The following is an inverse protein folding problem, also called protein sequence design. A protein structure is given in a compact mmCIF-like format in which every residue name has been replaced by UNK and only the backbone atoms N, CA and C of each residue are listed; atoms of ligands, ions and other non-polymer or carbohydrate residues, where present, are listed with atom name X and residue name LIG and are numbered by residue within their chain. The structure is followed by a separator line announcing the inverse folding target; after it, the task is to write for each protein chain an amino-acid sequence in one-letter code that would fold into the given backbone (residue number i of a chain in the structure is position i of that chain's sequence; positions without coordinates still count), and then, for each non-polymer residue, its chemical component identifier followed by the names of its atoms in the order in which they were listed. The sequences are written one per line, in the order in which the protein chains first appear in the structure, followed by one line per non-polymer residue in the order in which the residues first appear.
data_IF_112324666354
#
_entry.id   IF_112324666354
#
_cell.length_a   1.000
_cell.length_b   1.000
_cell.length_c   1.000
_cell.angle_alpha   90.00
_cell.angle_beta   90.00
_cell.angle_gamma   90.00
#
_symmetry.space_group_name_H-M   'P 1'
#
loop_
_entity.id
_entity.type
_entity.pdbx_description
1 polymer ?
#
# COMPACT_ATOMS: atom_id res chain seq x y z
N UNK A 1 9.14 0.24 -0.47
CA UNK A 1 9.51 -0.94 0.93
C UNK A 1 11.45 -1.40 0.40
N UNK A 2 11.42 -1.42 -0.56
CA UNK A 2 12.88 -1.71 -0.95
C UNK A 2 13.72 -0.23 -1.20
N UNK A 3 12.92 0.87 -1.49
CA UNK A 3 13.46 2.60 -1.61
C UNK A 3 14.36 2.58 -2.32
N UNK A 4 13.81 2.40 -4.34
CA UNK A 4 13.82 2.77 -4.98
C UNK A 4 13.89 4.17 -4.89
N UNK A 5 14.43 4.95 -5.46
CA UNK A 5 14.26 6.34 -5.96
C UNK A 5 14.03 6.74 -7.20
N UNK A 6 14.67 5.71 -7.88
CA UNK A 6 15.11 6.11 -9.30
C UNK A 6 15.35 5.25 -9.94
N UNK A 7 13.92 4.34 -11.24
CA UNK A 7 13.93 3.31 -12.04
C UNK A 7 13.40 3.95 -13.58
N UNK A 8 13.28 3.42 -14.40
CA UNK A 8 12.64 3.56 -15.82
C UNK A 8 12.54 2.28 -15.68
N UNK A 9 11.28 2.28 -16.47
CA UNK A 9 9.78 1.26 -16.53
C UNK A 9 9.51 1.36 -17.92
N UNK A 10 9.99 0.62 -18.85
CA UNK A 10 9.13 0.77 -19.94
C UNK A 10 8.52 -0.52 -20.44
N UNK A 11 7.30 -0.25 -21.47
CA UNK A 11 6.38 -1.00 -21.34
C UNK A 11 5.66 -0.72 -23.05
N UNK A 12 6.02 -2.32 -23.26
CA UNK A 12 5.72 -2.36 -24.85
C UNK A 12 3.14 -2.22 -25.17
N UNK A 13 3.16 -2.65 -24.10
CA UNK A 13 1.27 -2.34 -24.02
C UNK A 13 1.28 -0.97 -22.89
N UNK A 14 -0.39 -1.15 -23.02
CA UNK A 14 -0.69 0.04 -22.09
C UNK A 14 -1.00 -0.36 -20.60
N UNK A 15 -0.33 -1.65 -20.13
CA UNK A 15 -0.48 -1.68 -18.74
C UNK A 15 0.32 -2.43 -18.57
N UNK A 16 0.74 -2.38 -16.88
CA UNK A 16 1.91 -3.05 -16.21
C UNK A 16 1.14 -4.50 -16.17
N UNK A 17 2.11 -5.99 -16.82
CA UNK A 17 1.83 -6.97 -16.28
C UNK A 17 1.40 -7.66 -15.27
N UNK A 18 0.16 -8.28 -14.91
CA UNK A 18 -0.28 -8.47 -13.54
C UNK A 18 0.70 -9.51 -12.66
N UNK A 19 1.14 -10.32 -13.60
CA UNK A 19 2.22 -11.79 -12.37
C UNK A 19 0.86 -12.17 -11.81
N UNK A 20 1.23 -12.95 -11.38
CA UNK A 20 0.61 -13.49 -10.58
C UNK A 20 -0.70 -12.70 -9.52
N UNK A 21 -0.84 -11.17 -9.76
CA UNK A 21 -1.54 -10.62 -8.90
C UNK A 21 -0.84 -9.94 -7.71
N UNK A 22 -0.04 -10.58 -7.57
CA UNK A 22 1.07 -10.23 -6.25
C UNK A 22 2.33 -9.21 -6.57
N UNK A 23 3.13 -8.71 -5.51
CA UNK A 23 3.99 -7.78 -6.12
C UNK A 23 5.24 -8.68 -6.16
N UNK A 24 5.09 -10.21 -6.12
CA UNK A 24 6.37 -11.30 -5.59
C UNK A 24 7.57 -11.51 -6.99
N UNK A 25 6.86 -11.31 -7.97
CA UNK A 25 7.62 -11.51 -9.45
C UNK A 25 8.67 -9.93 -9.77
N UNK A 26 7.80 -8.85 -9.00
CA UNK A 26 8.50 -7.80 -8.90
C UNK A 26 9.44 -7.73 -8.34
N UNK A 27 9.16 -8.04 -6.82
CA UNK A 27 10.24 -8.35 -5.43
C UNK A 27 11.50 -8.95 -5.96
N UNK A 28 11.21 -10.15 -6.74
CA UNK A 28 12.09 -11.43 -7.45
C UNK A 28 13.24 -10.49 -8.47
N UNK A 29 12.46 -9.91 -9.20
CA UNK A 29 13.39 -9.24 -10.21
C UNK A 29 14.61 -8.01 -9.93
N UNK A 30 14.01 -7.41 -9.01
CA UNK A 30 14.46 -6.05 -8.54
C UNK A 30 15.81 -6.47 -7.78
N UNK A 31 15.67 -7.36 -6.95
CA UNK A 31 16.24 -8.41 -5.56
C UNK A 31 17.58 -9.03 -6.63
N UNK A 32 17.16 -9.88 -7.69
CA UNK A 32 17.94 -10.27 -8.68
C UNK A 32 19.17 -9.65 -8.88
N UNK A 33 18.67 -8.55 -9.59
CA UNK A 33 19.52 -7.34 -10.08
C UNK A 33 20.38 -6.27 -9.30
N UNK A 34 19.53 -6.00 -8.19
CA UNK A 34 20.37 -5.33 -7.32
C UNK A 34 20.38 -4.33 -7.58
N UNK A 35 20.38 -2.98 -6.40
CA UNK A 35 20.42 -1.65 -6.33
C UNK A 35 21.93 -1.28 -6.76
N UNK A 36 22.15 0.19 -6.91
CA UNK A 36 22.96 1.36 -6.87
C UNK A 36 22.91 2.21 -6.19
N UNK A 37 23.99 2.23 -5.35
CA UNK A 37 23.78 3.69 -4.17
C UNK A 37 24.05 4.59 -5.42
N UNK A 38 23.47 6.19 -5.16
CA UNK A 38 23.80 7.30 -5.71
C UNK A 38 24.02 8.30 -5.06
N UNK A 39 25.30 9.65 -5.28
CA UNK A 39 25.90 10.35 -4.51
C UNK A 39 24.80 11.40 -4.35
N UNK A 40 24.08 11.08 -3.68
CA UNK A 40 22.78 12.18 -3.60
C UNK A 40 21.87 11.76 -2.55
N UNK A 41 21.33 12.52 -1.16
CA UNK A 41 20.99 12.06 -0.27
C UNK A 41 19.37 11.49 -0.43
N UNK A 42 19.06 10.99 -0.48
CA UNK A 42 17.43 10.59 0.10
C UNK A 42 16.69 11.60 0.59
N UNK A 43 15.44 12.25 0.01
CA UNK A 43 14.67 13.11 0.73
C UNK A 43 13.47 12.26 1.23
N UNK A 44 13.07 12.84 2.63
CA UNK A 44 11.90 12.24 2.64
C UNK A 44 10.76 13.27 2.98
N UNK A 45 9.33 13.04 3.13
CA UNK A 45 8.75 13.48 3.67
C UNK A 45 8.22 13.22 4.82
N UNK A 46 8.32 13.77 5.90
CA UNK A 46 8.40 13.59 7.61
C UNK A 46 7.23 14.51 8.08
N UNK A 47 6.43 13.30 8.27
CA UNK A 47 4.72 14.25 8.63
C UNK A 47 5.19 15.05 10.00
N UNK A 48 4.81 16.03 10.54
CA UNK A 48 5.10 16.69 11.37
C UNK A 48 3.38 16.85 12.41
N UNK A 49 2.63 17.00 11.67
CA UNK A 49 1.19 17.04 11.81
C UNK A 49 0.05 15.95 11.44
N UNK A 50 -0.59 15.57 12.25
CA UNK A 50 -1.90 14.89 12.00
C UNK A 50 -2.70 15.24 10.43
N UNK A 51 -2.71 14.66 9.76
CA UNK A 51 -3.47 15.05 8.07
C UNK A 51 -4.51 13.30 8.37
N UNK A 52 -6.07 14.25 8.31
CA UNK A 52 -6.89 13.23 8.09
C UNK A 52 -7.82 13.47 7.06
N UNK A 53 -8.15 12.39 6.38
CA UNK A 53 -9.71 12.45 5.23
C UNK A 53 -10.14 11.47 5.66
N UNK A 54 -11.88 11.74 5.69
CA UNK A 54 -13.33 10.91 5.46
C UNK A 54 -13.95 11.31 4.40
N UNK A 55 -14.58 9.79 4.20
CA UNK A 55 -15.76 10.24 3.52
C UNK A 55 -16.40 8.74 3.25
N UNK A 56 -17.98 9.34 3.98
CA UNK A 56 -18.68 8.35 4.49
C UNK A 56 -18.29 7.56 6.02
N UNK A 57 -17.62 6.72 5.65
CA UNK A 57 -17.29 5.24 6.69
C UNK A 57 -15.83 5.11 6.22
N UNK A 58 -15.64 5.56 5.06
CA UNK A 58 -13.68 5.24 4.77
C UNK A 58 -13.13 6.21 5.64
N UNK A 59 -12.32 6.07 6.27
CA UNK A 59 -10.91 6.67 6.88
C UNK A 59 -9.39 6.58 6.49
N UNK A 60 -8.64 8.37 6.81
CA UNK A 60 -7.32 7.21 6.21
C UNK A 60 -7.05 8.93 7.11
N UNK A 61 -6.05 8.39 7.76
CA UNK A 61 -5.16 9.47 8.14
C UNK A 61 -3.60 9.11 8.33
N UNK A 62 -2.46 10.05 8.56
CA UNK A 62 -1.20 10.23 8.80
C UNK A 62 -0.69 11.02 9.89
N UNK A 63 -0.07 10.27 10.43
CA UNK A 63 0.32 11.06 11.55
C UNK A 63 1.86 10.69 12.13
N UNK A 64 2.45 11.29 12.66
CA UNK A 64 3.89 11.64 12.81
C UNK A 64 4.09 10.35 13.33
N UNK A 65 5.37 9.45 12.55
CA UNK A 65 6.22 8.43 12.94
C UNK A 65 7.36 8.46 12.35
N UNK A 66 8.42 8.02 13.03
CA UNK A 66 10.02 7.45 12.74
C UNK A 66 9.97 6.24 12.10
N UNK A 67 9.92 6.72 10.77
CA UNK A 67 9.90 4.93 9.67
C UNK A 67 8.69 5.49 8.78
N UNK A 68 8.40 4.62 8.77
CA UNK A 68 7.07 3.97 7.66
C UNK A 68 6.11 3.16 8.24
N UNK A 69 4.97 3.53 9.21
CA UNK A 69 4.08 2.42 9.60
C UNK A 69 2.72 2.07 8.45
N UNK A 70 2.36 1.21 8.77
CA UNK A 70 1.12 0.97 8.15
C UNK A 70 0.14 0.17 8.73
N UNK A 71 -1.36 0.52 9.35
CA UNK A 71 -2.60 0.12 9.80
C UNK A 71 -3.44 -0.13 8.70
N UNK A 72 -4.03 -0.90 8.52
CA UNK A 72 -4.77 -1.40 7.17
C UNK A 72 -5.75 -2.09 8.13
N UNK A 73 -7.74 -1.29 7.81
CA UNK A 73 -7.91 -2.54 8.31
C UNK A 73 -9.18 -2.61 7.27
N UNK A 74 -9.95 -3.60 6.76
CA UNK A 74 -10.93 -3.54 5.76
C UNK A 74 -12.06 -4.48 6.45
N UNK A 75 -13.14 -4.35 6.01
CA UNK A 75 -14.60 -4.43 6.30
C UNK A 75 -15.63 -4.80 5.37
N UNK A 76 -15.07 -6.36 5.08
CA UNK A 76 -15.58 -6.37 3.90
C UNK A 76 -17.27 -7.66 4.40
N UNK A 77 -18.68 -7.22 4.14
CA UNK A 77 -19.57 -7.84 4.30
C UNK A 77 -19.89 -9.39 3.89
N UNK A 78 -18.72 -9.87 3.74
CA UNK A 78 -18.15 -11.13 2.98
C UNK A 78 -17.98 -12.45 3.80
N UNK A 79 -18.53 -13.65 4.08
CA UNK A 79 -18.09 -14.59 5.34
C UNK A 79 -16.91 -14.81 5.36
N UNK A 80 -16.16 -15.22 3.94
CA UNK A 80 -14.91 -15.46 3.66
C UNK A 80 -13.60 -14.25 4.05
N UNK A 81 -14.14 -13.07 4.53
CA UNK A 81 -12.90 -11.54 4.28
C UNK A 81 -13.33 -10.85 5.85
N UNK A 82 -14.29 -10.22 6.40
CA UNK A 82 -14.87 -9.54 7.29
C UNK A 82 -14.01 -8.60 7.34
N UNK A 83 -14.30 -8.23 9.05
CA UNK A 83 -13.41 -7.26 9.19
C UNK A 83 -11.83 -8.09 9.98
N UNK A 84 -10.70 -7.26 8.86
CA UNK A 84 -9.30 -8.16 9.37
C UNK A 84 -8.64 -6.63 9.22
N UNK A 85 -7.61 -6.68 9.97
CA UNK A 85 -6.26 -5.66 10.47
C UNK A 85 -5.02 -5.82 10.21
N UNK A 86 -4.08 -5.33 9.86
CA UNK A 86 -2.77 -5.29 9.64
C UNK A 86 -2.63 -4.35 10.31
N UNK A 87 -1.17 -4.37 11.19
CA UNK A 87 -0.17 -3.10 11.30
C UNK A 87 1.02 -3.60 11.10
N UNK A 88 1.71 -3.10 9.84
CA UNK A 88 3.27 -3.17 10.38
C UNK A 88 4.09 -2.04 10.10
N UNK A 89 5.07 -2.30 10.49
CA UNK A 89 6.26 -1.25 10.21
C UNK A 89 7.22 -1.73 9.01
N UNK A 90 7.35 -1.15 8.21
CA UNK A 90 7.51 -1.21 6.93
C UNK A 90 9.02 -1.03 6.71
N UNK A 91 10.20 -2.30 6.35
CA UNK A 91 11.01 -2.23 5.86
C UNK A 91 11.26 -3.67 4.69
N UNK A 92 12.28 -3.57 4.15
CA UNK A 92 12.33 -4.73 2.86
C UNK A 92 11.92 -6.29 3.12
N UNK A 93 12.69 -6.49 4.56
CA UNK A 93 12.23 -7.69 5.41
C UNK A 93 10.84 -7.75 5.59
N UNK A 94 9.78 -7.21 6.09
CA UNK A 94 8.61 -6.99 6.14
C UNK A 94 8.00 -7.27 5.25
N UNK A 95 8.20 -6.10 4.09
CA UNK A 95 7.54 -6.38 2.82
C UNK A 95 7.32 -7.42 2.22
N UNK A 96 9.09 -8.01 1.91
CA UNK A 96 9.02 -9.23 1.41
C UNK A 96 8.26 -10.53 2.12
N UNK A 97 8.57 -10.73 3.41
CA UNK A 97 7.84 -11.71 4.15
C UNK A 97 6.45 -11.64 4.29
N UNK A 98 5.72 -9.83 4.82
CA UNK A 98 4.40 -10.37 5.02
C UNK A 98 3.17 -9.78 3.92
N UNK A 99 3.95 -8.88 2.90
CA UNK A 99 3.20 -8.30 1.87
C UNK A 99 3.22 -8.74 0.42
N UNK A 100 4.50 -8.84 -0.10
CA UNK A 100 4.64 -9.00 -1.67
C UNK A 100 4.09 -9.98 -2.18
N UNK A 101 3.54 -11.86 -1.89
CA UNK A 101 2.71 -12.09 -1.90
C UNK A 101 1.59 -12.11 -1.96
N UNK A 102 0.88 -11.25 -1.25
CA UNK A 102 -0.92 -11.18 -1.39
C UNK A 102 -1.36 -10.94 -2.26
N UNK A 103 -1.91 -11.73 -2.86
CA UNK A 103 -2.83 -11.77 -4.42
C UNK A 103 -4.09 -10.94 -4.27
N UNK A 104 -3.85 -9.64 -5.21
CA UNK A 104 -5.17 -9.30 -5.82
C UNK A 104 -6.48 -9.93 -5.80
N UNK A 105 -7.78 -9.63 -5.05
CA UNK A 105 -8.91 -10.48 -5.34
C UNK A 105 -9.90 -9.74 -5.82
N UNK A 106 -11.29 -10.26 -6.27
CA UNK A 106 -12.80 -9.81 -7.26
C UNK A 106 -13.62 -10.79 -6.67
N UNK A 107 -14.73 -10.07 -6.57
CA UNK A 107 -15.91 -10.92 -6.80
C UNK A 107 -16.23 -11.86 -8.59
N UNK A 108 -16.77 -12.59 -8.39
CA UNK A 108 -16.89 -13.33 -9.51
C UNK A 108 -18.20 -12.51 -10.32
N UNK A 109 -18.95 -12.21 -9.71
CA UNK A 109 -19.90 -11.59 -10.32
C UNK A 109 -19.97 -10.12 -10.85
N UNK A 110 -18.60 -9.35 -10.13
CA UNK A 110 -18.03 -7.96 -11.26
C UNK A 110 -17.12 -8.28 -12.00
N UNK A 111 -16.38 -9.66 -12.25
CA UNK A 111 -15.24 -9.93 -13.08
C UNK A 111 -15.92 -10.08 -14.22
N UNK A 112 -17.59 -10.66 -14.20
CA UNK A 112 -18.57 -11.49 -15.32
C UNK A 112 -18.69 -9.85 -15.66
N UNK A 113 -19.22 -9.34 -15.05
CA UNK A 113 -19.63 -7.94 -15.25
C UNK A 113 -18.68 -6.94 -15.77
N UNK A 114 -17.59 -7.14 -15.73
CA UNK A 114 -16.52 -5.88 -16.29
C UNK A 114 -16.01 -6.96 -17.02
N UNK A 115 -16.14 -8.29 -18.05
CA UNK A 115 -15.38 -8.55 -18.63
C UNK A 115 -16.62 -8.45 -20.34
N UNK A 116 -17.83 -8.59 -19.76
CA UNK A 116 -19.43 -8.06 -21.25
C UNK A 116 -18.98 -6.42 -21.26
N UNK A 117 -18.24 -5.44 -20.45
CA UNK A 117 -17.95 -4.30 -20.49
C UNK A 117 -16.56 -4.35 -21.33
N UNK A 118 -15.36 -6.04 -21.67
CA UNK A 118 -14.81 -5.57 -22.19
C UNK A 118 -13.22 -4.55 -21.12
N UNK A 119 -13.25 -4.98 -19.86
CA UNK A 119 -12.77 -4.93 -19.10
C UNK A 119 -12.13 -6.44 -18.50
N UNK A 120 -11.18 -6.36 -17.38
CA UNK A 120 -10.62 -7.32 -16.99
C UNK A 120 -10.44 -8.87 -17.93
N UNK A 121 -9.55 -8.31 -19.17
CA UNK A 121 -9.95 -9.13 -20.08
C UNK A 121 -9.00 -10.11 -19.36
N UNK A 122 -7.38 -10.22 -18.91
CA UNK A 122 -6.29 -10.80 -18.47
C UNK A 122 -6.41 -11.64 -17.28
N UNK A 123 -7.81 -11.25 -16.69
CA UNK A 123 -8.01 -11.86 -15.01
C UNK A 123 -8.37 -13.42 -15.16
N UNK A 124 -7.80 -14.45 -14.41
CA UNK A 124 -7.91 -15.56 -14.01
C UNK A 124 -7.60 -16.25 -13.12
N UNK A 125 -7.68 -17.15 -12.41
CA UNK A 125 -7.87 -17.58 -11.01
C UNK A 125 -5.94 -17.95 -10.65
N UNK A 126 -5.21 -17.98 -12.00
CA UNK A 126 -3.96 -18.04 -11.33
C UNK A 126 -3.10 -16.87 -11.27
N UNK A 127 -4.02 -15.29 -11.33
CA UNK A 127 -3.76 -13.66 -11.09
C UNK A 127 -4.53 -12.99 -10.35
N UNK A 128 -5.37 -13.72 -9.46
CA UNK A 128 -6.31 -13.18 -8.72
C UNK A 128 -6.83 -13.99 -7.66
N UNK A 129 -7.37 -13.76 -6.31
CA UNK A 129 -8.36 -14.90 -5.91
C UNK A 129 -9.74 -13.80 -6.26
N UNK A 130 -10.39 -14.97 -6.69
CA UNK A 130 -12.13 -14.75 -6.90
C UNK A 130 -12.77 -15.66 -5.58
N UNK A 131 -13.67 -14.58 -5.07
CA UNK A 131 -14.87 -15.19 -3.78
C UNK A 131 -16.21 -15.26 -5.13
N UNK A 132 -17.07 -16.14 -4.71
CA UNK A 132 -18.37 -16.15 -4.90
C UNK A 132 -19.61 -15.30 -4.38
N UNK A 133 -20.47 -16.43 -3.73
CA UNK A 133 -21.46 -15.53 -2.86
C UNK A 133 -20.65 -15.80 -1.78
N UNK A 134 -20.20 -17.18 -0.77
CA UNK A 134 -19.63 -17.66 0.17
C UNK A 134 -18.44 -17.88 0.31
N UNK A 135 -17.54 -18.02 -0.51
CA UNK A 135 -16.56 -18.72 -0.53
C UNK A 135 -15.43 -18.24 -1.68
N UNK A 136 -14.09 -18.80 -1.35
CA UNK A 136 -12.85 -18.84 -2.49
C UNK A 136 -13.08 -19.80 -3.58
N UNK A 137 -13.00 -19.42 -4.63
CA UNK A 137 -13.22 -20.42 -5.19
C UNK A 137 -11.43 -21.20 -6.26
N UNK A 138 -10.48 -20.60 -5.96
CA UNK A 138 -9.12 -20.75 -6.05
C UNK A 138 -8.96 -22.05 -5.24
N UNK A 139 -8.75 -23.17 -6.19
CA UNK A 139 -8.24 -24.69 -5.54
C UNK A 139 -7.35 -24.55 -4.93
N UNK A 140 -6.25 -23.53 -4.90
CA UNK A 140 -4.61 -23.45 -3.96
C UNK A 140 -5.21 -22.94 -2.62
N UNK A 141 -6.60 -22.21 -2.22
CA UNK A 141 -7.07 -21.28 -1.61
C UNK A 141 -6.39 -20.31 -1.43
N UNK A 142 -6.33 -19.67 -0.39
CA UNK A 142 -5.15 -18.55 0.43
C UNK A 142 -3.54 -18.73 0.73
N UNK A 143 -2.55 -18.16 0.15
CA UNK A 143 -1.64 -17.94 0.72
C UNK A 143 -1.25 -17.69 1.75
N UNK A 144 -2.60 -16.67 3.02
CA UNK A 144 -2.31 -16.04 4.02
C UNK A 144 -3.80 -16.28 4.53
N UNK A 145 -3.66 -16.76 5.66
CA UNK A 145 -4.91 -16.54 6.41
C UNK A 145 -5.68 -14.74 6.13
N UNK A 146 -4.99 -14.28 5.95
CA UNK A 146 -5.39 -12.65 6.19
C UNK A 146 -4.85 -12.00 4.69
N UNK A 147 -4.74 -12.57 3.78
CA UNK A 147 -4.39 -12.18 2.31
C UNK A 147 -4.93 -11.34 2.06
N UNK A 148 -6.80 -11.04 2.01
CA UNK A 148 -7.22 -9.82 1.69
C UNK A 148 -6.46 -8.36 2.37
N UNK A 149 -6.56 -8.24 3.66
CA UNK A 149 -6.15 -7.00 4.20
C UNK A 149 -4.60 -6.63 3.77
N UNK A 150 -3.85 -8.11 3.27
CA UNK A 150 -2.14 -7.72 3.06
C UNK A 150 -2.20 -7.45 1.74
N UNK A 151 -2.92 -7.51 1.11
CA UNK A 151 -3.53 -7.11 -0.46
C UNK A 151 -3.82 -5.79 -0.97
N UNK A 152 -4.41 -5.04 0.46
CA UNK A 152 -4.87 -3.64 0.69
C UNK A 152 -3.74 -3.06 1.23
N UNK A 153 -2.87 -3.72 1.97
CA UNK A 153 -1.66 -2.79 2.36
C UNK A 153 -0.34 -3.06 1.59
N UNK A 154 -0.75 -4.05 0.97
CA UNK A 154 0.27 -3.86 -0.67
C UNK A 154 0.18 -1.94 -1.76
N UNK A 155 -1.88 -2.63 -1.86
CA UNK A 155 -1.99 -1.62 -2.26
C UNK A 155 -1.88 0.04 -1.72
N UNK A 156 -1.80 -0.19 -0.54
CA UNK A 156 -1.74 1.56 -0.01
C UNK A 156 -0.37 1.44 -0.08
N UNK A 157 0.61 0.62 -0.10
CA UNK A 157 2.12 1.21 -0.32
C UNK A 157 2.55 1.23 -1.78
N UNK A 158 2.06 0.65 -2.40
CA UNK A 158 2.02 1.52 -4.03
C UNK A 158 1.24 2.69 -3.91
N UNK A 159 0.27 3.37 -3.55
CA UNK A 159 -0.63 4.61 -3.81
C UNK A 159 0.21 5.45 -3.34
N UNK A 160 1.35 5.53 -2.16
CA UNK A 160 1.81 6.20 -1.55
C UNK A 160 3.40 6.77 -2.33
N UNK A 161 3.56 5.68 -3.35
CA UNK A 161 4.58 6.12 -4.25
C UNK A 161 4.14 7.29 -4.99
N UNK A 162 2.85 7.47 -5.45
CA UNK A 162 2.36 8.75 -5.87
C UNK A 162 2.59 10.05 -5.24
N UNK A 163 2.86 10.18 -3.93
CA UNK A 163 3.41 10.80 -3.33
C UNK A 163 5.18 11.67 -3.90
N UNK A 164 5.57 11.08 -4.43
CA UNK A 164 6.99 11.45 -5.22
C UNK A 164 8.11 11.05 -3.96
N UNK A 165 7.51 10.95 -2.94
CA UNK A 165 9.03 11.16 -2.35
C UNK A 165 7.90 9.99 -1.33
N UNK A 166 9.70 9.24 -0.26
CA UNK A 166 9.22 8.64 0.84
C UNK A 166 8.60 9.30 1.69
N UNK A 167 7.40 9.09 2.37
CA UNK A 167 6.78 8.91 3.38
C UNK A 167 7.51 8.74 4.74
N UNK A 168 7.29 9.31 5.51
CA UNK A 168 7.79 8.91 7.27
C UNK A 168 7.02 9.36 7.69
N UNK A 169 5.90 8.13 8.18
CA UNK A 169 4.67 8.85 9.04
C UNK A 169 4.21 7.33 9.21
N UNK A 170 3.36 7.37 10.39
CA UNK A 170 1.91 5.99 10.53
C UNK A 170 0.72 6.61 9.89
N UNK A 171 0.75 5.76 8.89
CA UNK A 171 -0.03 5.55 7.91
C UNK A 171 -1.27 4.89 8.48
N UNK A 172 -3.00 5.21 8.47
CA UNK A 172 -3.84 4.22 8.86
C UNK A 172 -4.90 4.69 8.13
N UNK A 173 -5.92 3.56 8.17
CA UNK A 173 -6.74 3.27 7.01
C UNK A 173 -7.15 2.43 7.30
N UNK A 174 -8.92 2.76 6.96
CA UNK A 174 -10.14 1.92 7.24
C UNK A 174 -11.31 2.40 6.39
N UNK A 175 -11.73 0.91 5.75
CA UNK A 175 -12.29 1.03 4.20
C UNK A 175 -11.93 1.98 3.16
N UNK A 176 -10.30 2.24 3.55
CA UNK A 176 -10.17 3.00 2.65
C UNK A 176 -9.57 2.18 1.28
N UNK A 177 -9.87 2.50 0.19
CA UNK A 177 -9.37 2.40 -1.29
C UNK A 177 -8.50 2.86 -1.88
N UNK A 178 -8.00 3.17 -2.99
CA UNK A 178 -7.09 3.97 -4.17
C UNK A 178 -7.54 5.64 -3.90
N UNK A 179 -8.83 5.37 -4.17
CA UNK A 179 -9.58 6.88 -4.09
C UNK A 179 -9.61 7.63 -2.86
N UNK A 180 -9.59 6.74 -1.82
CA UNK A 180 -9.40 7.50 -0.58
C UNK A 180 -8.10 7.93 -0.48
N UNK A 181 -6.63 7.02 -0.54
CA UNK A 181 -5.47 7.24 -0.98
C UNK A 181 -5.17 8.14 -1.55
N UNK A 182 -5.44 8.53 -2.63
CA UNK A 182 -5.04 9.44 -3.71
C UNK A 182 -5.76 11.00 -2.65
N UNK A 183 -6.72 10.89 -2.54
CA UNK A 183 -7.22 12.18 -1.38
C UNK A 183 -6.25 12.33 -0.40
N UNK A 184 -5.79 11.14 0.27
CA UNK A 184 -4.97 11.35 1.25
C UNK A 184 -3.48 12.36 0.97
N UNK A 185 -2.89 11.64 0.10
CA UNK A 185 -1.80 12.11 -0.54
C UNK A 185 -1.63 13.32 -1.33
N UNK A 186 -3.14 13.76 -1.82
CA UNK A 186 -3.12 15.30 -2.26
C UNK A 186 -3.07 16.36 -0.88
N UNK A 187 -3.88 16.02 0.24
CA UNK A 187 -4.29 16.64 1.20
C UNK A 187 -2.92 16.97 1.87
N UNK A 188 -1.77 15.63 2.18
CA UNK A 188 -0.66 15.49 2.11
C UNK A 188 0.29 17.19 1.53
N UNK A 189 0.26 16.77 0.05
CA UNK A 189 0.94 17.86 -0.28
C UNK A 189 0.17 19.64 -0.28
N UNK A 190 -1.14 19.57 -0.54
CA UNK A 190 -1.73 20.46 0.04
C UNK A 190 -2.04 21.65 1.26
N UNK A 191 -1.19 20.62 2.03
CA UNK A 191 -0.75 20.64 3.99
C UNK A 191 0.67 20.86 3.90
N UNK A 192 1.29 22.09 3.10
CA UNK A 192 3.08 22.05 3.71
C UNK A 192 3.88 22.76 4.86
N UNK A 193 2.62 22.30 5.71
CA UNK A 193 2.61 22.99 7.23
C UNK A 193 2.94 21.73 8.18
N UNK A 194 2.33 20.69 7.50
CA UNK A 194 2.07 19.69 8.44
C UNK A 194 3.02 18.31 7.67
N UNK A 195 4.19 18.84 6.89
CA UNK A 195 4.98 17.89 6.51
C UNK A 195 6.02 18.63 6.21
N UNK A 196 7.89 17.89 6.42
CA UNK A 196 8.90 18.91 6.30
C UNK A 196 9.94 17.94 5.78
N UNK A 197 10.63 18.25 4.40
CA UNK A 197 11.86 17.55 3.97
C UNK A 197 13.14 17.30 4.63
N UNK A 198 13.38 16.24 5.08
CA UNK A 198 14.19 15.66 5.85
C UNK A 198 15.25 14.57 4.62
N UNK A 199 16.98 14.95 5.29
CA UNK A 199 17.39 14.37 3.91
C UNK A 199 18.07 12.51 4.74
N UNK A 200 18.30 11.82 4.41
CA UNK A 200 19.08 10.60 4.95
C UNK A 200 19.87 11.27 5.83
N UNK A 201 19.99 10.64 6.67
CA UNK A 201 21.12 10.88 8.27
C UNK A 201 21.42 12.37 8.54
N UNK A 202 20.31 13.25 7.94
CA UNK A 202 20.21 14.79 9.02
C UNK A 202 19.43 13.83 10.84
N UNK A 203 19.63 14.93 11.61
CA UNK A 203 19.66 14.25 12.92
C UNK A 203 18.27 15.37 13.17
N UNK A 204 17.19 14.43 13.48
CA UNK A 204 16.02 14.51 13.31
C UNK A 204 15.56 14.02 14.92
N UNK A 205 16.45 14.20 15.71
CA UNK A 205 15.89 14.31 17.16
C UNK A 205 15.28 15.26 17.99
N UNK A 206 15.49 16.18 17.39
CA UNK A 206 14.31 17.41 17.83
C UNK A 206 12.75 17.13 17.47
N UNK A 207 12.69 16.75 16.18
CA UNK A 207 11.45 16.47 15.54
C UNK A 207 10.81 15.17 16.26
N UNK A 208 11.62 14.36 16.64
CA UNK A 208 10.98 13.51 17.18
C UNK A 208 10.45 13.76 18.67
N UNK A 209 11.43 14.44 19.26
CA UNK A 209 10.49 15.05 20.57
C UNK A 209 9.61 16.17 20.50
N UNK A 210 9.60 16.50 19.23
CA UNK A 210 8.63 17.49 19.13
C UNK A 210 6.78 17.32 18.70
N UNK A 211 7.62 15.86 17.70
CA UNK A 211 6.13 14.98 17.40
C UNK A 211 5.55 13.62 17.14
N UNK A 212 6.47 13.55 18.91
CA UNK A 212 6.29 12.18 18.96
C UNK A 212 5.01 11.75 20.23
N UNK A 213 4.45 12.59 20.22
CA UNK A 213 3.18 12.53 21.10
C UNK A 213 2.05 12.18 20.66
N UNK A 214 1.89 12.10 19.23
CA UNK A 214 0.85 11.53 18.36
C UNK A 214 0.23 9.99 19.06
N UNK A 215 -0.31 9.31 19.22
CA UNK A 215 -1.21 8.27 19.19
C UNK A 215 -2.30 8.43 18.54
N UNK A 216 -2.62 6.87 17.82
CA UNK A 216 -3.89 7.21 16.36
C UNK A 216 -4.88 6.74 17.87
N UNK A 217 -5.82 7.29 17.50
CA UNK A 217 -6.90 7.04 18.36
C UNK A 217 -7.59 6.07 17.87
N UNK A 218 -7.96 4.92 19.33
CA UNK A 218 -8.36 3.59 19.29
C UNK A 218 -9.83 3.45 18.53
#
# INVERSE_FOLDING_TARGET
ALRIDNLFIELDGPEIPIGDGSASEFLRALLEVGMVEQDQPRKYCYITEPIYFSEGEKHAYVVPYHGLRLTVTIDFPHPAIGLQKMDLDVNEESFGRDVANARTFGFLKDVEAMKTRGLAKGGSLDNAIVLDHDSIINPGGLRFADEFVRHKTLDALGDLVTLEMPLMGHVVLYKAGHDVMNKLVRKIMDSPNSFRHVELGADISQEVQRFSGWVVPN
#
